data_IF_462755644000
#
_entry.id   IF_462755644000
#
_cell.length_a   1.000
_cell.length_b   1.000
_cell.length_c   1.000
_cell.angle_alpha   90.00
_cell.angle_beta   90.00
_cell.angle_gamma   90.00
#
_symmetry.space_group_name_H-M   'P 1'
#
loop_
_entity.id
_entity.type
_entity.pdbx_description
1 polymer ?
#
# COMPACT_ATOMS: atom_id res chain seq x y z
N UNK A 1 28.32 -6.34 -16.08
CA UNK A 1 26.76 -7.08 -15.51
C UNK A 1 25.77 -7.07 -15.64
N UNK A 2 24.86 -7.30 -17.02
CA UNK A 2 23.70 -6.93 -17.19
C UNK A 2 22.66 -7.24 -16.44
N UNK A 3 22.26 -5.90 -15.34
CA UNK A 3 20.55 -6.72 -14.57
C UNK A 3 20.01 -5.94 -15.66
N UNK A 4 19.25 -7.77 -15.92
CA UNK A 4 17.92 -8.02 -16.50
C UNK A 4 17.11 -7.85 -15.61
N UNK A 5 16.28 -6.41 -15.64
CA UNK A 5 15.19 -6.60 -14.90
C UNK A 5 13.95 -7.47 -15.15
N UNK A 6 13.43 -8.18 -13.73
CA UNK A 6 12.55 -8.68 -13.50
C UNK A 6 10.92 -7.65 -13.95
N UNK A 7 9.93 -8.29 -14.83
CA UNK A 7 8.82 -7.44 -14.97
C UNK A 7 7.94 -8.41 -14.26
N UNK A 8 7.39 -8.02 -13.03
CA UNK A 8 5.95 -8.15 -12.20
C UNK A 8 5.08 -8.98 -12.81
N UNK A 9 3.97 -9.93 -12.42
CA UNK A 9 2.90 -10.14 -12.82
C UNK A 9 1.89 -8.71 -12.69
N UNK A 10 1.43 -9.15 -13.91
CA UNK A 10 -0.61 -7.93 -13.60
C UNK A 10 -0.86 -7.85 -12.78
N UNK A 11 -1.83 -7.25 -12.12
CA UNK A 11 -2.96 -7.23 -11.46
C UNK A 11 -4.15 -7.60 -11.05
N UNK A 12 -5.03 -8.34 -10.90
CA UNK A 12 -6.09 -9.02 -11.23
C UNK A 12 -6.95 -8.96 -9.83
N UNK A 13 -8.35 -8.92 -10.20
CA UNK A 13 -9.33 -8.56 -9.20
C UNK A 13 -9.02 -9.78 -8.30
N UNK A 14 -9.30 -9.70 -6.92
CA UNK A 14 -8.86 -10.07 -5.78
C UNK A 14 -7.46 -10.26 -5.50
N UNK A 15 -6.61 -9.95 -5.80
CA UNK A 15 -5.29 -9.97 -5.35
C UNK A 15 -5.49 -8.68 -4.13
N UNK A 16 -4.17 -9.01 -3.17
CA UNK A 16 -3.86 -8.05 -2.47
C UNK A 16 -2.49 -7.24 -2.65
N UNK A 17 -2.96 -6.07 -2.20
CA UNK A 17 -2.07 -4.91 -2.35
C UNK A 17 -1.59 -4.33 -1.12
N UNK A 18 -0.38 -4.21 -0.52
CA UNK A 18 0.05 -3.96 0.81
C UNK A 18 0.63 -2.26 0.60
N UNK A 19 -0.02 -1.77 1.57
CA UNK A 19 0.27 -0.04 1.92
C UNK A 19 1.37 -0.18 3.12
N UNK A 20 2.32 0.35 2.45
CA UNK A 20 3.74 0.21 3.83
C UNK A 20 4.21 1.99 3.42
N UNK A 21 5.21 2.50 4.66
CA UNK A 21 5.41 3.71 4.66
C UNK A 21 6.74 4.06 4.96
N UNK A 22 7.77 3.54 4.09
CA UNK A 22 8.95 3.44 4.39
C UNK A 22 10.16 4.73 4.28
N UNK A 23 9.19 5.99 4.46
CA UNK A 23 9.93 6.89 4.67
C UNK A 23 9.25 7.86 5.34
N UNK A 24 8.22 8.35 5.32
CA UNK A 24 7.57 9.25 6.19
C UNK A 24 6.15 8.40 6.58
N UNK A 25 5.81 9.04 7.83
CA UNK A 25 4.59 8.20 8.85
C UNK A 25 3.38 8.75 8.11
N UNK A 26 2.75 9.52 7.15
CA UNK A 26 2.06 11.01 7.67
C UNK A 26 0.44 10.39 7.84
N UNK A 27 0.69 8.75 7.60
CA UNK A 27 -0.75 8.21 8.10
C UNK A 27 -1.46 8.36 9.56
N UNK A 28 -0.46 9.07 10.30
CA UNK A 28 -0.54 8.93 11.69
C UNK A 28 -1.34 10.10 11.95
N UNK A 29 -1.07 11.18 11.04
CA UNK A 29 -1.83 12.64 11.30
C UNK A 29 -3.36 12.74 9.98
N UNK A 30 -2.91 12.10 9.35
CA UNK A 30 -4.70 12.26 8.41
C UNK A 30 -5.12 10.50 7.87
N UNK A 31 -5.49 9.92 9.21
CA UNK A 31 -5.88 8.13 9.39
C UNK A 31 -7.19 8.23 8.04
N UNK A 32 -8.23 9.25 8.29
CA UNK A 32 -8.83 9.27 7.60
C UNK A 32 -8.79 9.23 5.96
N UNK A 33 -7.63 9.59 5.53
CA UNK A 33 -6.98 9.80 4.16
C UNK A 33 -6.34 8.52 3.93
N UNK A 34 -5.69 6.99 5.03
CA UNK A 34 -5.98 6.14 4.82
C UNK A 34 -6.84 5.02 4.48
N UNK A 35 -7.73 5.61 5.35
CA UNK A 35 -9.16 4.51 5.09
C UNK A 35 -9.56 4.71 4.18
N UNK A 36 -9.65 6.06 3.05
CA UNK A 36 -10.27 6.69 2.32
C UNK A 36 -9.73 5.84 1.10
N UNK A 37 -8.20 5.84 0.80
CA UNK A 37 -7.37 4.99 0.03
C UNK A 37 -7.54 3.44 0.34
N UNK A 38 -7.63 3.40 0.96
CA UNK A 38 -8.25 1.40 1.80
C UNK A 38 -9.56 1.09 0.68
N UNK A 39 -10.49 1.82 1.08
CA UNK A 39 -12.05 1.74 0.79
C UNK A 39 -12.06 1.49 -1.22
N UNK A 40 -11.28 2.65 -1.51
CA UNK A 40 -10.97 3.05 -3.08
C UNK A 40 -10.44 1.85 -3.64
N UNK A 41 -9.44 1.09 -3.18
CA UNK A 41 -8.63 0.23 -3.66
C UNK A 41 -9.30 -1.05 -3.23
N UNK A 42 -10.54 -0.91 -2.38
CA UNK A 42 -11.33 -2.73 -2.04
C UNK A 42 -12.33 -2.20 -3.43
N UNK A 43 -13.00 -1.31 -3.56
CA UNK A 43 -14.33 -0.91 -4.47
C UNK A 43 -13.79 -1.44 -6.07
N UNK A 44 -12.25 -1.26 -6.34
CA UNK A 44 -12.06 -1.22 -7.69
C UNK A 44 -12.03 -2.87 -7.19
N UNK A 45 -12.08 -3.81 -6.54
CA UNK A 45 -11.78 -5.07 -6.24
C UNK A 45 -10.53 -5.74 -6.00
N UNK A 46 -9.48 -4.80 -5.53
CA UNK A 46 -8.80 -5.59 -4.80
C UNK A 46 -8.98 -5.55 -2.97
N UNK A 47 -8.10 -6.69 -2.53
CA UNK A 47 -8.02 -7.17 -1.14
C UNK A 47 -6.79 -5.55 -0.06
N UNK A 48 -6.76 -4.95 0.93
CA UNK A 48 -5.95 -4.22 1.02
C UNK A 48 -5.37 -4.53 2.64
N UNK A 49 -4.05 -4.64 2.52
CA UNK A 49 -3.22 -5.10 3.76
C UNK A 49 -2.47 -3.95 3.82
N UNK A 50 -3.15 -2.92 5.72
CA UNK A 50 -2.21 -1.85 5.76
C UNK A 50 -1.20 -2.58 6.98
N UNK A 51 0.02 -2.45 6.69
CA UNK A 51 1.35 -3.06 7.37
C UNK A 51 1.04 -2.15 8.94
N UNK A 52 2.18 -2.36 9.68
CA UNK A 52 2.16 -1.85 10.92
C UNK A 52 3.01 -0.56 10.93
N UNK A 53 4.08 -0.72 9.78
CA UNK A 53 4.84 0.60 9.86
C UNK A 53 4.41 1.47 8.83
N UNK A 54 3.54 1.43 8.28
CA UNK A 54 2.40 2.36 7.73
C UNK A 54 1.63 3.17 8.55
N UNK A 55 1.38 2.93 9.77
CA UNK A 55 1.27 3.31 11.35
C UNK A 55 1.46 4.21 11.86
N UNK A 56 2.92 4.48 11.68
CA UNK A 56 4.21 4.81 12.74
C UNK A 56 4.65 6.06 12.46
N UNK A 57 4.43 6.84 13.31
CA UNK A 57 5.57 7.95 12.96
C UNK A 57 6.80 7.75 14.30
N UNK A 58 7.85 7.54 13.19
CA UNK A 58 9.64 7.27 14.05
C UNK A 58 10.19 7.91 13.54
N UNK A 59 10.20 9.50 12.50
CA UNK A 59 10.82 10.25 11.72
C UNK A 59 10.70 11.20 13.35
#
# INVERSE_FOLDING_TARGET
>A
MDMKLMKPQRLEKGDTIAFVAPAGGLATLTLHRLEKGRRYFEELGYKVKIFPTAKRNSG
#
